data_IF_758881334498
#
_entry.id   IF_758881334498
#
_cell.length_a   1.000
_cell.length_b   1.000
_cell.length_c   1.000
_cell.angle_alpha   90.00
_cell.angle_beta   90.00
_cell.angle_gamma   90.00
#
_symmetry.space_group_name_H-M   'P 1'
#
loop_
_entity.id
_entity.type
_entity.pdbx_description
1 polymer ?
#
# COMPACT_ATOMS: atom_id res chain seq x y z
N UNK A 1 -43.29 6.76 1.92
CA UNK A 1 -42.38 5.99 2.71
C UNK A 1 -41.48 5.47 1.69
N UNK A 2 -40.22 5.73 0.75
CA UNK A 2 -38.99 4.65 0.23
C UNK A 2 -38.50 4.31 0.92
N UNK A 3 -38.19 3.01 1.00
CA UNK A 3 -36.84 2.50 2.09
C UNK A 3 -35.96 2.16 0.67
N UNK A 4 -34.82 2.83 0.69
CA UNK A 4 -33.58 2.68 0.07
C UNK A 4 -33.08 1.48 0.27
N UNK A 5 -33.17 0.22 -0.63
CA UNK A 5 -32.20 -0.77 -0.28
C UNK A 5 -30.83 -0.26 -0.45
N UNK A 6 -30.05 -0.35 0.35
CA UNK A 6 -28.79 -0.47 0.43
C UNK A 6 -27.72 -1.62 -1.00
N UNK A 7 -27.70 -1.19 -1.84
CA UNK A 7 -26.79 -1.99 -2.63
C UNK A 7 -25.37 -2.73 -2.19
N UNK A 8 -25.90 -3.82 -1.85
CA UNK A 8 -23.90 -4.39 -1.35
C UNK A 8 -23.80 -4.82 -2.75
N UNK A 9 -22.24 -3.88 -2.70
CA UNK A 9 -21.50 -4.42 -3.90
C UNK A 9 -20.88 -5.96 -3.66
N UNK A 10 -21.29 -6.78 -4.24
CA UNK A 10 -20.64 -8.21 -4.09
C UNK A 10 -19.42 -8.18 -4.94
N UNK A 11 -18.20 -7.39 -4.82
CA UNK A 11 -17.30 -7.77 -5.74
C UNK A 11 -16.79 -8.94 -5.53
N UNK A 12 -16.56 -9.40 -7.31
CA UNK A 12 -16.60 -10.86 -7.53
C UNK A 12 -14.64 -10.96 -7.28
N UNK A 13 -14.69 -12.12 -6.85
CA UNK A 13 -13.21 -12.77 -6.39
C UNK A 13 -12.74 -13.12 -7.81
N UNK A 14 -11.38 -12.65 -8.11
CA UNK A 14 -10.38 -13.35 -9.13
C UNK A 14 -10.68 -14.68 -9.61
N UNK A 15 -10.52 -15.10 -10.63
CA UNK A 15 -10.19 -16.48 -11.18
C UNK A 15 -9.59 -16.74 -11.09
N UNK A 16 -8.68 -18.04 -10.37
CA UNK A 16 -7.16 -18.71 -10.69
C UNK A 16 -6.70 -18.62 -12.19
N UNK A 17 -5.30 -18.12 -11.94
CA UNK A 17 -4.87 -18.09 -13.30
C UNK A 17 -4.42 -16.73 -14.13
N UNK A 18 -4.93 -15.76 -13.43
CA UNK A 18 -4.53 -14.17 -13.75
C UNK A 18 -3.43 -13.92 -13.32
N UNK A 19 -2.19 -13.46 -14.06
CA UNK A 19 -0.84 -13.00 -13.04
C UNK A 19 -1.23 -11.52 -12.60
N UNK A 20 -2.12 -11.46 -11.34
CA UNK A 20 -2.66 -10.66 -10.52
C UNK A 20 -1.28 -9.58 -10.05
N UNK A 21 -1.36 -8.17 -10.71
CA UNK A 21 -0.09 -7.77 -10.40
C UNK A 21 0.04 -7.47 -8.56
N UNK A 22 1.36 -7.68 -8.64
CA UNK A 22 1.85 -8.30 -6.91
C UNK A 22 2.37 -6.34 -6.88
N UNK A 23 1.85 -5.81 -5.67
CA UNK A 23 2.04 -4.79 -5.15
C UNK A 23 3.21 -5.06 -4.16
N UNK A 24 4.37 -4.73 -3.66
CA UNK A 24 5.36 -4.70 -2.77
C UNK A 24 5.36 -6.39 -2.71
N UNK A 25 5.17 -6.90 -3.72
CA UNK A 25 5.43 -8.47 -3.53
C UNK A 25 4.13 -9.34 -2.74
N UNK A 26 3.00 -8.74 -2.97
CA UNK A 26 1.70 -9.12 -2.28
C UNK A 26 0.43 -8.62 -3.57
N UNK A 27 -0.29 -9.86 -3.44
CA UNK A 27 -1.39 -9.48 -4.27
C UNK A 27 -2.67 -8.08 -4.04
N UNK A 28 -2.29 -7.64 -5.47
CA UNK A 28 -3.28 -6.22 -5.34
C UNK A 28 -4.27 -6.58 -5.09
N UNK A 29 -5.29 -7.50 -5.35
CA UNK A 29 -6.92 -7.98 -4.70
C UNK A 29 -6.87 -8.25 -3.32
N UNK A 30 -5.98 -8.31 -2.42
CA UNK A 30 -5.75 -8.84 -1.41
C UNK A 30 -5.92 -7.49 -0.90
N UNK A 31 -4.73 -6.62 -1.26
CA UNK A 31 -4.44 -5.05 -0.59
C UNK A 31 -5.27 -3.99 -0.93
N UNK A 32 -6.16 -4.71 -1.96
CA UNK A 32 -7.44 -3.37 -1.92
C UNK A 32 -8.75 -3.83 -0.99
N UNK A 33 -8.50 -4.80 -0.29
CA UNK A 33 -9.60 -5.14 0.62
C UNK A 33 -9.11 -5.02 2.14
N UNK A 34 -8.04 -4.73 2.34
CA UNK A 34 -7.59 -4.45 3.86
C UNK A 34 -8.13 -3.02 4.09
N UNK A 35 -8.09 -3.03 5.87
CA UNK A 35 -8.86 -1.66 6.52
C UNK A 35 -7.00 -0.69 6.45
N UNK A 36 -7.15 0.05 5.59
CA UNK A 36 -5.72 1.72 5.83
C UNK A 36 -6.50 2.10 7.30
N UNK A 37 -5.29 2.66 8.21
CA UNK A 37 -5.30 3.50 8.97
C UNK A 37 -3.91 4.30 8.85
N UNK A 38 -4.50 5.85 8.52
CA UNK A 38 -3.22 6.83 7.96
C UNK A 38 -2.78 7.43 9.35
N UNK A 39 -1.40 6.74 9.46
CA UNK A 39 -0.26 7.88 10.26
C UNK A 39 0.01 9.13 10.29
N UNK A 40 1.06 9.93 11.29
CA UNK A 40 1.42 10.90 10.93
C UNK A 40 2.48 11.35 9.82
N UNK A 41 3.11 9.81 9.29
CA UNK A 41 4.45 9.52 8.87
C UNK A 41 4.29 8.24 7.81
N UNK A 42 3.22 7.62 7.97
CA UNK A 42 2.98 6.11 7.07
C UNK A 42 1.54 6.08 7.38
N UNK A 43 1.26 4.86 7.33
CA UNK A 43 -0.32 3.98 7.34
C UNK A 43 0.38 2.57 8.04
N UNK A 44 -1.07 2.28 9.05
CA UNK A 44 -1.01 0.73 9.62
C UNK A 44 -2.20 0.34 8.37
N UNK A 45 -2.13 -1.25 8.51
CA UNK A 45 -3.27 -2.11 7.50
C UNK A 45 -3.70 -2.97 8.78
N UNK A 46 -4.71 -3.06 8.46
CA UNK A 46 -5.78 -4.44 9.19
C UNK A 46 -6.12 -5.18 8.44
N UNK A 47 -5.73 -6.47 8.00
CA UNK A 47 -6.24 -7.32 7.29
C UNK A 47 -6.77 -8.80 8.44
N UNK A 48 -8.21 -8.74 7.58
CA UNK A 48 -9.05 -9.51 8.25
C UNK A 48 -8.71 -10.95 8.14
N UNK A 49 -9.05 -12.42 9.42
CA UNK A 49 -8.16 -13.41 9.43
C UNK A 49 -8.95 -14.23 8.06
N UNK A 50 -10.08 -13.85 7.52
CA UNK A 50 -10.85 -14.59 6.45
C UNK A 50 -10.08 -14.30 5.02
N UNK A 51 -9.75 -12.64 4.84
CA UNK A 51 -9.14 -12.40 3.95
C UNK A 51 -7.85 -12.98 3.94
N UNK A 52 -6.82 -12.75 4.56
CA UNK A 52 -5.86 -13.64 5.06
C UNK A 52 -5.45 -15.29 4.33
N UNK A 53 -6.32 -15.71 4.80
CA UNK A 53 -7.00 -17.12 4.77
C UNK A 53 -7.13 -17.22 2.96
N UNK A 54 -7.89 -16.15 2.07
CA UNK A 54 -7.92 -16.56 0.84
C UNK A 54 -6.38 -16.76 -0.05
N UNK A 55 -5.19 -16.32 0.28
CA UNK A 55 -4.58 -15.71 0.01
C UNK A 55 -3.31 -16.57 0.48
N UNK A 56 -2.94 -16.97 2.15
CA UNK A 56 -1.83 -17.68 2.24
C UNK A 56 -2.53 -19.07 3.21
N UNK A 57 -1.85 -19.85 3.60
CA UNK A 57 -1.82 -21.10 3.94
C UNK A 57 -2.25 -20.93 5.29
N UNK A 58 -1.06 -20.23 5.90
CA UNK A 58 -1.40 -20.11 7.18
C UNK A 58 -0.85 -18.67 7.84
N UNK A 59 -0.56 -18.19 9.20
CA UNK A 59 -0.13 -16.47 9.61
C UNK A 59 1.42 -16.52 9.44
N UNK A 60 2.47 -17.96 9.26
CA UNK A 60 3.73 -18.16 9.45
C UNK A 60 3.86 -17.20 7.95
N UNK A 61 3.21 -17.98 7.18
CA UNK A 61 4.11 -17.62 5.11
C UNK A 61 2.95 -15.94 4.90
N UNK A 62 1.85 -15.65 5.93
CA UNK A 62 1.18 -14.40 5.85
C UNK A 62 2.65 -13.49 6.24
N UNK A 63 2.94 -13.56 7.28
CA UNK A 63 3.85 -12.89 8.50
C UNK A 63 5.28 -12.95 7.23
N UNK A 64 5.41 -13.68 6.83
CA UNK A 64 6.88 -13.59 5.95
C UNK A 64 6.46 -12.81 4.88
N UNK A 65 5.41 -12.94 3.96
CA UNK A 65 5.36 -12.32 2.78
C UNK A 65 5.55 -10.68 2.99
N UNK A 66 4.40 -10.55 4.29
CA UNK A 66 4.20 -8.92 5.08
C UNK A 66 5.35 -8.26 5.14
N UNK A 67 6.83 -8.76 5.90
CA UNK A 67 8.16 -8.55 6.14
C UNK A 67 8.91 -8.19 5.09
N UNK A 68 8.70 -9.29 3.98
CA UNK A 68 9.10 -9.40 2.79
C UNK A 68 8.75 -7.66 2.27
N UNK A 69 7.15 -7.38 2.19
CA UNK A 69 7.17 -5.82 1.62
C UNK A 69 6.72 -4.80 2.83
N UNK A 70 7.90 -5.10 3.80
CA UNK A 70 8.12 -3.60 4.48
C UNK A 70 7.54 -3.44 5.32
N UNK A 71 6.84 -4.26 5.73
CA UNK A 71 5.53 -4.15 6.88
C UNK A 71 5.95 -4.97 8.37
N UNK A 72 5.67 -4.11 9.24
CA UNK A 72 6.13 -4.93 10.53
C UNK A 72 5.02 -4.76 11.53
N UNK A 73 4.70 -6.23 12.19
CA UNK A 73 3.87 -6.25 13.06
C UNK A 73 3.87 -5.53 14.21
N UNK A 74 2.17 -4.64 14.71
CA UNK A 74 2.30 -3.78 15.92
C UNK A 74 0.81 -3.76 16.51
N UNK A 75 1.13 -4.23 17.89
CA UNK A 75 -0.23 -4.60 18.56
C UNK A 75 -0.35 -2.73 19.76
N UNK A 76 -1.66 -2.53 18.80
CA UNK A 76 -1.45 -1.00 19.91
C UNK A 76 -3.19 -0.71 20.45
N UNK A 77 -3.86 -0.51 21.31
CA UNK A 77 -4.93 0.60 21.16
C UNK A 77 -4.69 1.97 20.79
N UNK A 78 -4.28 2.83 20.26
CA UNK A 78 -3.62 3.88 19.95
C UNK A 78 -4.15 4.55 18.17
N UNK A 79 -4.54 3.01 17.69
CA UNK A 79 -5.38 3.45 15.87
C UNK A 79 -6.98 3.55 16.58
N UNK A 80 -6.92 2.53 17.21
CA UNK A 80 -8.50 2.13 16.90
C UNK A 80 -9.48 2.53 18.13
N UNK A 81 -8.74 2.37 19.43
CA UNK A 81 -9.08 2.82 20.76
C UNK A 81 -9.32 1.02 21.51
N UNK A 82 -8.99 -0.03 20.46
CA UNK A 82 -9.40 -1.39 20.61
C UNK A 82 -7.85 -2.29 20.85
N UNK A 83 -7.79 -3.02 21.24
CA UNK A 83 -6.31 -4.01 21.88
C UNK A 83 -6.61 -4.84 20.58
N UNK A 84 -5.62 -4.91 19.09
CA UNK A 84 -5.67 -4.99 18.36
C UNK A 84 -4.27 -5.29 17.00
N UNK A 85 -3.92 -6.45 16.30
CA UNK A 85 -2.76 -6.30 15.09
C UNK A 85 -3.18 -6.30 14.83
N UNK A 86 -2.15 -5.35 14.12
CA UNK A 86 -2.06 -3.94 12.71
C UNK A 86 -0.41 -4.14 12.56
N UNK A 87 -0.53 -4.18 10.81
CA UNK A 87 0.70 -4.01 10.03
C UNK A 87 1.30 -2.52 9.72
N UNK A 88 2.69 -1.74 10.09
CA UNK A 88 2.40 -0.30 9.73
C UNK A 88 3.47 -0.62 8.89
N UNK A 89 3.50 -0.33 7.75
CA UNK A 89 4.26 0.03 6.38
C UNK A 89 5.59 1.02 6.95
N UNK A 90 6.99 0.42 7.01
CA UNK A 90 8.20 0.83 6.90
C UNK A 90 8.45 1.98 8.12
N UNK A 91 9.33 1.49 9.61
CA UNK A 91 9.18 2.67 9.85
C UNK A 91 10.13 3.37 10.22
N UNK A 92 9.60 4.99 10.31
CA UNK A 92 10.04 5.90 9.79
C UNK A 92 10.82 6.32 11.29
N UNK A 93 11.31 5.94 11.56
CA UNK A 93 12.62 5.93 13.17
C UNK A 93 11.62 6.96 14.48
N UNK A 94 10.62 7.06 13.94
CA UNK A 94 9.53 8.40 14.87
C UNK A 94 8.36 7.95 14.94
N UNK A 95 7.85 6.55 14.91
CA UNK A 95 6.88 6.10 14.73
C UNK A 95 6.12 5.78 16.46
N UNK A 96 6.76 6.62 16.99
CA UNK A 96 6.62 6.48 18.78
C UNK A 96 4.66 6.62 19.52
N UNK A 97 4.04 6.38 18.39
CA UNK A 97 2.86 6.29 18.19
C UNK A 97 2.00 4.80 17.99
N UNK A 98 2.52 3.90 17.65
CA UNK A 98 2.77 2.66 17.75
C UNK A 98 3.46 1.09 18.00
N UNK A 99 3.57 0.43 19.21
CA UNK A 99 4.33 0.26 20.12
C UNK A 99 4.55 -1.66 19.67
N UNK A 100 5.42 -1.68 19.23
CA UNK A 100 5.95 -2.58 18.66
C UNK A 100 6.77 -3.22 20.23
N UNK A 101 6.88 -4.79 20.47
CA UNK A 101 7.46 -5.46 21.70
C UNK A 101 8.70 -5.77 21.19
N UNK A 102 8.92 -5.77 19.94
CA UNK A 102 10.55 -5.25 20.28
C UNK A 102 10.68 -4.53 18.97
N UNK A 103 11.79 -4.11 18.87
CA UNK A 103 12.63 -3.33 17.46
C UNK A 103 12.97 -4.03 16.52
N UNK A 104 11.72 -3.66 15.72
CA UNK A 104 12.41 -3.91 14.31
C UNK A 104 13.43 -3.76 13.64
N UNK A 105 14.07 -4.14 12.99
CA UNK A 105 15.51 -4.25 12.62
C UNK A 105 15.92 -2.58 11.66
N UNK A 106 16.58 -1.45 11.86
CA UNK A 106 16.29 -0.38 11.82
C UNK A 106 16.97 -0.93 10.24
N UNK A 107 17.33 -1.77 9.33
CA UNK A 107 18.45 -1.81 8.38
C UNK A 107 17.44 -2.33 6.67
N UNK A 108 15.86 -2.07 6.86
CA UNK A 108 14.71 -2.43 5.70
C UNK A 108 14.03 -1.16 5.82
N UNK A 109 13.38 -0.34 4.91
CA UNK A 109 13.35 -0.55 3.53
C UNK A 109 13.43 1.33 3.64
N UNK A 110 14.63 1.70 2.24
CA UNK A 110 13.96 2.86 1.62
C UNK A 110 13.11 2.88 0.74
N UNK A 111 12.07 3.62 0.85
CA UNK A 111 10.74 3.87 -0.55
C UNK A 111 10.73 3.32 -1.39
N UNK A 112 9.84 2.34 -2.11
CA UNK A 112 9.95 2.07 -3.21
C UNK A 112 8.48 2.51 -3.72
N UNK A 113 8.76 3.20 -5.29
CA UNK A 113 7.65 3.65 -5.80
C UNK A 113 7.24 2.51 -7.29
N UNK A 114 6.30 1.85 -6.91
CA UNK A 114 5.70 1.33 -8.15
C UNK A 114 5.07 1.98 -8.63
N UNK A 115 5.09 1.04 -10.19
CA UNK A 115 4.22 1.88 -11.41
C UNK A 115 4.07 0.55 -12.24
N UNK A 116 2.88 1.45 -13.20
CA UNK A 116 2.55 0.30 -14.36
C UNK A 116 2.19 1.03 -15.69
N UNK A 117 2.55 0.22 -16.41
CA UNK A 117 2.17 0.29 -17.93
C UNK A 117 0.92 1.07 -18.51
N UNK A 118 0.09 -0.01 -17.48
CA UNK A 118 -1.80 -0.03 -18.47
C UNK A 118 -2.30 0.50 -17.13
N UNK A 119 -3.30 1.91 -17.64
CA UNK A 119 -3.75 1.96 -16.47
C UNK A 119 -4.72 1.04 -15.77
N UNK A 120 -4.83 1.17 -14.42
CA UNK A 120 -5.53 0.60 -13.17
C UNK A 120 -5.95 1.39 -12.73
N UNK A 121 -7.33 0.90 -11.90
CA UNK A 121 -7.88 2.33 -11.19
C UNK A 121 -7.19 2.47 -9.68
N UNK A 122 -6.28 1.73 -9.19
CA UNK A 122 -5.40 1.85 -8.32
C UNK A 122 -4.15 3.04 -8.51
N UNK A 123 -4.12 3.12 -9.47
CA UNK A 123 -2.93 3.73 -10.30
C UNK A 123 -2.95 5.19 -10.84
N UNK A 124 -2.68 6.39 -10.29
CA UNK A 124 -3.05 7.45 -10.97
C UNK A 124 -1.99 7.95 -11.62
N UNK A 125 -2.44 8.41 -12.97
CA UNK A 125 -1.66 8.89 -13.92
C UNK A 125 -1.12 10.42 -13.63
N UNK A 126 0.35 10.46 -13.35
CA UNK A 126 1.45 11.68 -12.34
C UNK A 126 2.27 11.67 -13.90
N UNK A 127 2.69 13.09 -13.48
CA UNK A 127 4.17 13.24 -14.38
C UNK A 127 5.34 12.84 -13.41
N UNK A 128 5.90 11.57 -13.23
CA UNK A 128 6.95 11.50 -12.40
C UNK A 128 8.29 11.36 -13.21
N UNK A 129 9.04 12.27 -12.60
CA UNK A 129 10.24 12.99 -13.14
C UNK A 129 10.66 13.38 -15.24
N UNK A 130 9.35 14.02 -15.10
CA UNK A 130 8.76 14.01 -16.28
C UNK A 130 8.67 13.45 -17.14
N UNK A 131 7.79 12.43 -16.72
CA UNK A 131 7.91 11.14 -17.87
C UNK A 131 6.05 11.16 -17.43
N UNK A 132 4.54 10.91 -18.36
CA UNK A 132 3.67 10.22 -17.44
C UNK A 132 3.50 8.95 -17.23
N UNK A 133 3.09 7.97 -16.10
CA UNK A 133 3.36 6.96 -15.40
C UNK A 133 2.49 7.22 -14.86
N UNK A 134 1.90 5.41 -14.60
CA UNK A 134 0.50 5.22 -13.67
C UNK A 134 1.29 4.74 -12.20
N UNK A 135 1.55 5.62 -11.48
CA UNK A 135 1.98 5.44 -10.07
C UNK A 135 0.98 5.27 -9.23
N UNK A 136 1.04 3.84 -8.35
CA UNK A 136 0.74 3.49 -7.33
C UNK A 136 -0.15 4.69 -6.35
N UNK A 137 -1.02 4.46 -5.99
CA UNK A 137 -2.02 5.88 -5.40
C UNK A 137 -1.55 5.92 -4.21
N UNK A 138 -1.05 5.22 -3.47
CA UNK A 138 -0.49 5.25 -2.03
C UNK A 138 0.98 5.48 -2.33
N UNK A 139 1.82 5.30 -3.58
CA UNK A 139 3.63 5.74 -3.01
C UNK A 139 3.21 7.15 -3.62
N UNK A 140 2.61 8.04 -3.80
CA UNK A 140 2.26 9.40 -4.20
C UNK A 140 2.80 10.35 -3.00
N UNK A 141 2.43 9.71 -1.77
CA UNK A 141 3.13 10.51 -0.85
C UNK A 141 4.42 10.18 -0.40
N UNK A 142 5.20 9.21 -0.86
CA UNK A 142 6.34 9.39 -0.72
C UNK A 142 7.48 10.17 -1.90
N UNK A 143 6.80 10.82 -2.74
CA UNK A 143 7.61 11.30 -3.77
C UNK A 143 7.22 13.22 -3.26
N UNK A 144 8.41 13.72 -3.76
CA UNK A 144 8.68 15.04 -3.78
C UNK A 144 7.53 15.78 -5.12
N UNK A 145 6.96 16.96 -4.59
CA UNK A 145 6.02 17.61 -5.62
C UNK A 145 7.25 18.49 -5.79
N UNK A 146 7.10 18.25 -7.83
CA UNK A 146 7.74 19.25 -8.12
C UNK A 146 6.93 19.70 -9.47
N UNK A 147 6.89 20.47 -10.12
CA UNK A 147 6.85 20.82 -12.03
C UNK A 147 7.57 20.79 -12.56
N UNK A 148 6.69 20.03 -13.60
CA UNK A 148 8.11 19.21 -14.94
C UNK A 148 7.35 20.19 -16.24
N UNK A 149 8.10 19.77 -17.36
CA UNK A 149 7.36 19.86 -18.87
C UNK A 149 7.34 18.66 -19.57
N UNK A 150 6.14 18.21 -19.64
CA UNK A 150 5.93 16.80 -20.27
C UNK A 150 5.19 17.30 -21.66
N UNK A 151 5.52 16.90 -22.73
CA UNK A 151 5.06 16.95 -24.09
C UNK A 151 4.82 18.42 -24.54
N UNK A 152 5.73 19.37 -23.87
CA UNK A 152 5.86 20.54 -23.95
C UNK A 152 5.11 21.74 -22.66
N UNK A 153 4.03 20.85 -22.19
CA UNK A 153 3.09 20.97 -20.96
C UNK A 153 3.49 21.81 -19.79
N UNK A 154 3.49 22.63 -18.95
CA UNK A 154 4.08 22.51 -17.90
C UNK A 154 2.65 22.06 -16.71
N UNK A 155 2.94 20.73 -16.23
CA UNK A 155 2.34 19.96 -15.32
C UNK A 155 3.00 20.06 -13.64
N UNK A 156 1.70 19.86 -13.26
CA UNK A 156 2.77 19.41 -11.74
C UNK A 156 2.53 17.75 -11.59
N UNK A 157 3.59 17.74 -11.40
CA UNK A 157 4.09 16.88 -11.16
C UNK A 157 5.13 16.03 -9.58
N UNK A 158 5.92 15.07 -10.07
CA UNK A 158 6.05 14.09 -8.78
C UNK A 158 7.78 13.53 -9.29
N UNK A 159 8.65 13.77 -8.37
CA UNK A 159 10.17 13.42 -8.44
C UNK A 159 10.30 12.29 -7.43
N UNK A 160 10.88 11.09 -7.52
CA UNK A 160 11.18 10.05 -6.92
C UNK A 160 12.72 10.10 -6.28
N UNK A 161 13.48 11.33 -6.65
CA UNK A 161 14.85 11.88 -6.52
C UNK A 161 15.51 10.35 -5.97
N UNK A 162 15.66 10.08 -4.81
CA UNK A 162 16.70 8.94 -4.38
C UNK A 162 15.97 8.00 -4.23
N UNK A 163 14.43 7.94 -4.35
CA UNK A 163 13.97 6.17 -3.90
C UNK A 163 13.98 5.37 -5.43
N UNK A 164 14.04 4.07 -5.19
CA UNK A 164 13.68 3.37 -6.67
C UNK A 164 12.65 3.26 -6.80
N UNK A 165 12.03 3.56 -8.15
CA UNK A 165 11.10 3.08 -9.15
C UNK A 165 11.10 1.76 -9.65
N UNK A 166 9.83 1.34 -9.45
CA UNK A 166 9.69 -0.20 -9.92
C UNK A 166 8.82 -0.64 -10.38
N UNK A 167 8.64 -1.34 -12.12
CA UNK A 167 7.63 -0.98 -12.72
C UNK A 167 7.08 -2.42 -12.87
N UNK A 168 5.79 -2.62 -12.79
CA UNK A 168 5.42 -3.93 -12.56
C UNK A 168 4.32 -4.15 -13.55
N UNK A 169 4.25 -5.61 -13.83
CA UNK A 169 4.23 -5.98 -15.09
C UNK A 169 2.53 -6.58 -15.51
#
# INVERSE_FOLDING_TARGET
MTTAMTAVQSKGFPVAGSKEPDVNGLPLSMVHQWQEYPTKRSFAVSVPTELRRQYYPDDATFGKAMREAGYVPVRTRKLTGKQASYWLYRVTGDDKGVCTAESAPHKACAPVVQTISKPHPWFKRVALDGKWQHVYADHIRFLTKKRHRVDGVRVQGYTAGWLTVEVIA
#
